data_IF_450250015525
#
_entry.id   IF_450250015525
#
_cell.length_a   1.000
_cell.length_b   1.000
_cell.length_c   1.000
_cell.angle_alpha   90.00
_cell.angle_beta   90.00
_cell.angle_gamma   90.00
#
_symmetry.space_group_name_H-M   'P 1'
#
loop_
_entity.id
_entity.type
_entity.pdbx_description
1 polymer ?
#
# COMPACT_ATOMS: atom_id res chain seq x y z
N UNK A 1 4.59 -13.54 -26.44
CA UNK A 1 3.41 -13.84 -25.49
C UNK A 1 4.35 -14.25 -24.34
N UNK A 2 4.83 -14.00 -23.51
CA UNK A 2 5.83 -14.17 -22.13
C UNK A 2 5.70 -13.69 -21.19
N UNK A 3 5.20 -12.38 -21.68
CA UNK A 3 5.22 -10.91 -20.91
C UNK A 3 3.80 -11.26 -19.80
N UNK A 4 3.17 -11.60 -20.00
CA UNK A 4 1.22 -11.69 -19.40
C UNK A 4 1.29 -12.65 -18.40
N UNK A 5 2.06 -13.52 -17.85
CA UNK A 5 2.11 -14.57 -16.81
C UNK A 5 2.55 -14.02 -15.42
N UNK A 6 3.58 -13.03 -15.46
CA UNK A 6 4.39 -12.49 -14.52
C UNK A 6 3.82 -11.29 -13.55
N UNK A 7 2.58 -10.74 -14.65
CA UNK A 7 1.80 -9.68 -13.74
C UNK A 7 0.60 -10.27 -13.51
N UNK A 8 0.23 -11.69 -13.06
CA UNK A 8 -1.07 -11.99 -12.71
C UNK A 8 -0.83 -12.41 -11.14
N UNK A 9 0.60 -12.82 -11.24
CA UNK A 9 0.77 -13.76 -10.16
C UNK A 9 1.03 -12.74 -8.75
N UNK A 10 2.05 -11.61 -9.34
CA UNK A 10 2.11 -10.22 -8.30
C UNK A 10 0.35 -9.74 -8.01
N UNK A 11 -0.11 -9.36 -8.56
CA UNK A 11 -1.83 -8.17 -8.67
C UNK A 11 -2.47 -9.17 -7.93
N UNK A 12 -2.33 -10.81 -7.98
CA UNK A 12 -3.26 -11.81 -6.71
C UNK A 12 -2.70 -11.57 -5.57
N UNK A 13 -1.46 -11.11 -5.28
CA UNK A 13 -0.46 -11.35 -3.88
C UNK A 13 -1.26 -9.85 -3.44
N UNK A 14 -1.20 -8.86 -3.92
CA UNK A 14 -1.53 -7.59 -3.52
C UNK A 14 -2.65 -7.29 -3.23
N UNK A 15 -3.40 -7.86 -4.17
CA UNK A 15 -5.33 -7.99 -3.82
C UNK A 15 -5.21 -8.80 -2.28
N UNK A 16 -4.61 -9.94 -2.15
CA UNK A 16 -4.73 -10.61 -0.82
C UNK A 16 -4.50 -9.60 0.59
N UNK A 17 -3.17 -8.97 -0.20
CA UNK A 17 -2.43 -8.14 1.27
C UNK A 17 -3.40 -7.04 1.29
N UNK A 18 -4.48 -6.69 0.43
CA UNK A 18 -5.17 -5.39 0.78
C UNK A 18 -6.34 -5.79 1.69
N UNK A 19 -6.94 -7.10 1.24
CA UNK A 19 -8.28 -7.85 2.09
C UNK A 19 -7.84 -7.94 3.24
N UNK A 20 -6.46 -8.21 3.71
CA UNK A 20 -6.20 -8.70 5.02
C UNK A 20 -6.02 -7.42 5.77
N UNK A 21 -5.37 -6.06 5.46
CA UNK A 21 -5.37 -5.10 5.75
C UNK A 21 -6.75 -3.89 6.32
N UNK A 22 -7.92 -4.60 5.47
CA UNK A 22 -9.27 -4.21 5.62
C UNK A 22 -9.49 -5.03 7.02
N UNK A 23 -9.37 -6.51 7.13
CA UNK A 23 -10.15 -7.11 7.35
C UNK A 23 -9.56 -6.91 9.25
N UNK A 24 -8.29 -6.55 9.24
CA UNK A 24 -7.58 -6.37 10.64
C UNK A 24 -7.66 -4.47 10.88
N UNK A 25 -8.36 -4.04 10.04
CA UNK A 25 -8.58 -2.43 10.43
C UNK A 25 -7.30 -1.74 10.25
N UNK A 26 -6.25 -2.21 9.72
CA UNK A 26 -4.98 -1.69 9.48
C UNK A 26 -4.93 -0.11 9.48
N UNK A 27 -4.65 1.13 10.03
CA UNK A 27 -4.58 2.31 9.68
C UNK A 27 -3.13 2.56 9.48
N UNK A 28 -2.30 1.98 9.47
CA UNK A 28 -0.79 2.43 9.53
C UNK A 28 0.08 1.33 8.65
N UNK A 29 1.10 2.00 8.02
CA UNK A 29 1.94 0.96 7.62
C UNK A 29 3.29 1.98 7.64
N UNK A 30 4.10 0.65 8.24
CA UNK A 30 5.81 1.21 7.86
C UNK A 30 6.52 0.52 6.94
N UNK A 31 7.33 0.75 6.10
CA UNK A 31 8.10 0.01 4.98
C UNK A 31 9.77 0.79 5.29
N UNK A 32 10.47 -0.14 4.68
CA UNK A 32 11.66 0.34 4.55
C UNK A 32 12.46 0.43 3.44
N UNK A 33 12.61 1.75 3.22
CA UNK A 33 12.61 2.39 1.54
C UNK A 33 13.57 1.71 0.85
N UNK A 34 14.49 0.62 1.15
CA UNK A 34 15.42 0.27 0.54
C UNK A 34 15.01 -1.39 -0.21
N UNK A 35 14.30 -1.13 1.26
CA UNK A 35 13.71 -3.48 0.80
C UNK A 35 12.16 -3.16 -0.19
N UNK A 36 11.28 -3.03 0.32
CA UNK A 36 10.31 -2.64 0.32
C UNK A 36 9.46 -1.50 -1.13
N UNK A 37 10.57 -1.14 -1.75
CA UNK A 37 10.32 -0.12 -3.16
C UNK A 37 9.04 -0.35 -3.70
N UNK A 38 9.19 -1.87 -3.83
CA UNK A 38 7.59 -2.84 -4.78
C UNK A 38 6.60 -2.17 -4.55
N UNK A 39 6.08 -2.89 -2.72
CA UNK A 39 4.99 -2.11 -2.07
C UNK A 39 4.51 -0.87 -2.04
N UNK A 40 5.66 0.11 -1.69
CA UNK A 40 5.92 1.38 -1.37
C UNK A 40 4.55 2.27 -3.11
N UNK A 41 5.83 1.48 -3.99
CA UNK A 41 5.08 1.76 -5.31
C UNK A 41 3.33 1.38 -5.69
N UNK A 42 2.85 0.59 -5.22
CA UNK A 42 1.98 -0.24 -5.18
C UNK A 42 0.96 0.57 -4.15
N UNK A 43 1.15 0.92 -3.25
CA UNK A 43 0.47 1.83 -1.72
C UNK A 43 0.57 3.13 -2.66
N UNK A 44 1.70 3.68 -3.02
CA UNK A 44 1.52 5.30 -4.06
C UNK A 44 0.32 5.29 -4.74
N UNK A 45 -0.23 4.32 -5.36
CA UNK A 45 -1.00 4.16 -6.05
C UNK A 45 -2.90 4.58 -5.89
N UNK A 46 -2.65 3.98 -4.31
CA UNK A 46 -3.65 3.51 -3.92
C UNK A 46 -4.32 4.88 -3.35
N UNK A 47 -5.94 5.22 -3.31
CA UNK A 47 -6.35 6.77 -2.77
C UNK A 47 -6.89 6.36 -1.31
N UNK A 48 -6.79 5.34 -1.16
CA UNK A 48 -7.07 5.01 0.30
C UNK A 48 -5.82 4.92 0.95
N UNK A 49 -4.68 5.30 0.91
CA UNK A 49 -3.41 5.32 1.55
C UNK A 49 -2.76 6.78 1.15
N UNK A 50 -2.41 7.44 2.11
CA UNK A 50 -1.76 8.69 2.21
C UNK A 50 -0.59 8.69 2.88
N UNK A 51 0.70 9.53 2.63
CA UNK A 51 1.65 9.67 2.91
C UNK A 51 1.91 10.06 4.37
N UNK A 52 1.85 9.73 5.49
CA UNK A 52 2.05 10.58 6.74
C UNK A 52 3.48 11.06 7.11
N UNK A 53 4.79 10.49 6.87
CA UNK A 53 6.21 10.63 6.74
C UNK A 53 7.14 9.70 5.43
N UNK A 54 7.84 10.48 4.98
CA UNK A 54 8.85 10.14 4.02
C UNK A 54 9.80 10.42 4.41
N UNK A 55 11.14 9.32 4.47
CA UNK A 55 12.62 10.32 4.77
C UNK A 55 13.31 8.91 3.90
N UNK A 56 14.79 9.26 3.77
CA UNK A 56 15.57 8.36 3.10
C UNK A 56 15.62 6.66 3.30
N UNK A 57 14.86 6.50 4.36
CA UNK A 57 14.99 5.11 4.83
C UNK A 57 13.87 4.53 5.20
N UNK A 58 12.51 5.34 5.59
CA UNK A 58 11.60 4.73 5.64
C UNK A 58 10.23 5.90 4.98
N UNK A 59 8.99 4.97 4.94
CA UNK A 59 8.15 6.00 4.60
C UNK A 59 6.62 5.19 5.39
N UNK A 60 6.04 6.01 6.17
CA UNK A 60 4.90 5.57 6.62
C UNK A 60 3.60 6.46 6.20
N UNK A 61 2.67 4.95 5.95
CA UNK A 61 1.55 5.63 5.04
C UNK A 61 0.38 5.40 6.54
N UNK A 62 -0.89 6.45 6.36
CA UNK A 62 -1.90 6.45 6.81
C UNK A 62 -3.33 6.04 5.66
N UNK A 63 -3.69 5.62 6.50
CA UNK A 63 -4.98 5.09 5.66
C UNK A 63 -5.90 6.45 5.91
N UNK A 64 -6.13 7.22 4.17
CA UNK A 64 -6.91 8.04 4.07
C UNK A 64 -8.46 7.53 5.30
N UNK A 65 -8.31 8.32 5.77
CA UNK A 65 -9.98 8.17 6.46
C UNK A 65 -10.95 8.81 6.21
N UNK A 66 -11.65 8.24 5.71
CA UNK A 66 -13.49 8.20 4.41
C UNK A 66 -14.20 9.21 5.23
N UNK A 67 -13.35 9.70 6.41
CA UNK A 67 -13.75 10.94 7.24
C UNK A 67 -14.02 12.03 6.17
N UNK A 68 -14.05 12.41 5.22
CA UNK A 68 -14.23 13.74 4.29
C UNK A 68 -14.99 14.44 4.67
N UNK A 69 -16.07 13.94 5.47
CA UNK A 69 -17.14 14.38 6.37
C UNK A 69 -17.24 14.25 7.31
N UNK A 70 -16.97 14.79 8.77
CA UNK A 70 -17.14 14.83 9.56
C UNK A 70 -16.76 16.04 10.46
N UNK A 71 -17.42 16.95 10.40
CA UNK A 71 -17.32 18.35 10.96
C UNK A 71 -16.66 18.96 9.89
#
# INVERSE_FOLDING_TARGET
MKDRIANSTKVGSSNNLMKMLDKYRVQYLAFDNHSDRALIQIFRTRSEWKIDFEDQEAVLFVRADTSQYAA
#
